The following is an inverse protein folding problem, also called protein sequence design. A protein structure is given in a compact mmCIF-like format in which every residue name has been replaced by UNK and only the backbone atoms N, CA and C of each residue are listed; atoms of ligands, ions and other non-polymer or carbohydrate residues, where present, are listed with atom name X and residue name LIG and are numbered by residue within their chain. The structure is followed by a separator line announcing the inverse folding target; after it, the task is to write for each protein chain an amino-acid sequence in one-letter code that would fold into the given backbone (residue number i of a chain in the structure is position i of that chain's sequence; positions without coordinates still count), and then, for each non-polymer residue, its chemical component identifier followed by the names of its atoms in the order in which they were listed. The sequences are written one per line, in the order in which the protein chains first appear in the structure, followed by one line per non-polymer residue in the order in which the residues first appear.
data_IF_324576542272
#
_entry.id   IF_324576542272
#
_cell.length_a   1.000
_cell.length_b   1.000
_cell.length_c   1.000
_cell.angle_alpha   90.00
_cell.angle_beta   90.00
_cell.angle_gamma   90.00
#
_symmetry.space_group_name_H-M   'P 1'
#
loop_
_entity.id
_entity.type
_entity.pdbx_description
1 polymer ?
#
# COMPACT_ATOMS: atom_id res chain seq x y z
N UNK A 1 10.28 -17.44 -13.17
CA UNK A 1 8.93 -16.94 -13.04
C UNK A 1 9.04 -15.97 -11.67
N UNK A 2 8.69 -15.08 -11.13
CA UNK A 2 9.38 -13.97 -10.47
C UNK A 2 8.85 -14.36 -8.76
N UNK A 3 7.98 -15.43 -8.75
CA UNK A 3 7.27 -16.72 -7.22
C UNK A 3 8.18 -16.27 -6.39
N UNK A 4 9.42 -16.20 -6.43
CA UNK A 4 10.62 -16.47 -5.28
C UNK A 4 10.94 -14.69 -4.75
N UNK A 5 11.04 -13.84 -5.97
CA UNK A 5 11.17 -12.50 -5.48
C UNK A 5 10.56 -11.76 -4.47
N UNK A 6 11.00 -10.63 -3.25
CA UNK A 6 10.00 -9.68 -2.88
C UNK A 6 9.42 -10.95 -1.76
N UNK A 7 9.71 -11.68 -1.11
CA UNK A 7 8.85 -12.48 -0.27
C UNK A 7 9.29 -12.13 1.11
N UNK A 8 8.80 -12.45 1.82
CA UNK A 8 8.74 -12.29 3.63
C UNK A 8 7.55 -12.87 4.92
N UNK A 9 7.94 -13.00 5.53
CA UNK A 9 6.88 -13.26 6.58
C UNK A 9 6.47 -12.54 7.48
N UNK A 10 4.99 -12.63 7.41
CA UNK A 10 4.09 -11.42 8.09
C UNK A 10 4.00 -12.23 9.56
N UNK A 11 4.54 -11.58 10.47
CA UNK A 11 5.01 -12.21 12.13
C UNK A 11 3.65 -12.49 12.29
N UNK A 12 2.92 -11.75 12.45
CA UNK A 12 1.41 -11.78 12.89
C UNK A 12 0.64 -13.22 12.45
N UNK A 13 0.47 -13.37 10.89
CA UNK A 13 0.25 -13.90 10.26
C UNK A 13 0.06 -15.20 9.97
N UNK A 14 2.18 -15.32 10.32
CA UNK A 14 2.85 -16.50 9.84
C UNK A 14 2.67 -16.34 9.14
N UNK A 15 2.41 -15.87 7.66
CA UNK A 15 2.72 -15.75 6.36
C UNK A 15 3.65 -15.46 5.83
N UNK A 16 4.43 -16.60 5.15
CA UNK A 16 5.70 -16.22 4.28
C UNK A 16 5.11 -15.83 2.91
N UNK A 17 4.70 -14.59 2.15
CA UNK A 17 4.11 -14.30 1.24
C UNK A 17 4.59 -12.57 0.62
N UNK A 18 3.64 -12.15 -0.60
CA UNK A 18 3.30 -11.14 -0.96
C UNK A 18 2.50 -10.10 -0.11
N UNK A 19 2.57 -8.92 -0.22
CA UNK A 19 1.27 -7.68 0.59
C UNK A 19 1.28 -7.17 -0.49
N UNK A 20 0.22 -6.70 -0.57
CA UNK A 20 -0.78 -5.78 -2.05
C UNK A 20 -1.32 -5.10 -1.56
N UNK A 21 -0.59 -3.03 -1.80
CA UNK A 21 -0.96 -2.01 -1.09
C UNK A 21 -1.83 -1.56 -2.62
N UNK A 22 -3.04 -1.40 -2.19
CA UNK A 22 -4.12 -1.07 -3.50
C UNK A 22 -4.89 0.23 -2.88
N UNK A 23 -4.52 1.65 -4.01
CA UNK A 23 -5.51 2.40 -3.53
C UNK A 23 -6.93 2.60 -5.20
N UNK A 24 -7.59 2.98 -4.09
CA UNK A 24 -9.00 3.00 -4.97
C UNK A 24 -9.93 4.30 -5.26
N UNK A 25 -10.61 4.69 -5.89
CA UNK A 25 -11.61 5.65 -5.89
C UNK A 25 -12.60 5.13 -5.23
N UNK A 26 -13.60 6.19 -5.03
CA UNK A 26 -14.88 5.90 -4.14
C UNK A 26 -15.80 5.15 -5.13
N UNK A 27 -15.58 4.63 -6.21
CA UNK A 27 -16.05 3.85 -7.11
C UNK A 27 -15.52 1.94 -6.83
N UNK A 28 -14.65 1.80 -6.61
CA UNK A 28 -13.56 1.01 -6.36
C UNK A 28 -12.73 0.62 -7.56
N UNK A 29 -12.30 1.41 -8.53
CA UNK A 29 -12.04 1.11 -9.29
C UNK A 29 -9.92 1.67 -8.77
N UNK A 30 -9.19 0.66 -9.30
CA UNK A 30 -8.15 0.62 -8.96
C UNK A 30 -6.87 1.38 -9.72
N UNK A 31 -5.98 2.55 -8.73
CA UNK A 31 -5.36 3.63 -9.23
C UNK A 31 -3.71 3.28 -9.41
N UNK A 32 -3.20 2.57 -7.85
CA UNK A 32 -2.13 1.69 -7.74
C UNK A 32 -2.00 1.04 -7.51
N UNK A 33 -1.19 -0.18 -7.73
CA UNK A 33 -0.80 -1.13 -6.28
C UNK A 33 0.92 -1.41 -6.60
N UNK A 34 1.03 -1.40 -5.39
CA UNK A 34 2.08 -2.00 -5.25
C UNK A 34 2.51 -3.25 -4.65
N UNK A 35 3.32 -4.06 -5.14
CA UNK A 35 3.17 -5.51 -4.24
C UNK A 35 5.10 -5.38 -3.75
N UNK A 36 4.92 -5.94 -2.28
CA UNK A 36 6.09 -6.41 -1.86
C UNK A 36 6.05 -6.96 -1.19
N UNK A 37 7.15 -7.33 -0.22
CA UNK A 37 7.29 -8.65 0.58
C UNK A 37 6.17 -8.43 1.43
N UNK A 38 5.97 -9.29 2.95
CA UNK A 38 4.53 -9.17 3.33
C UNK A 38 5.06 -8.86 4.82
N UNK A 39 6.87 -8.69 4.94
CA UNK A 39 7.77 -8.34 6.29
C UNK A 39 7.22 -6.69 5.84
N UNK A 40 6.87 -6.19 4.84
CA UNK A 40 7.16 -4.33 4.54
C UNK A 40 6.00 -3.62 5.22
N UNK A 41 6.61 -2.42 6.31
CA UNK A 41 5.38 -2.18 7.52
C UNK A 41 4.38 -1.03 6.39
N UNK A 42 3.29 -1.21 6.40
CA UNK A 42 2.34 -0.62 5.72
C UNK A 42 2.52 0.83 5.49
N UNK A 43 2.46 2.26 6.46
CA UNK A 43 3.10 3.42 6.40
C UNK A 43 4.24 3.47 5.61
N UNK A 44 5.23 2.77 5.19
CA UNK A 44 6.58 3.22 4.78
C UNK A 44 5.94 3.13 3.22
N UNK A 45 5.09 1.48 2.76
CA UNK A 45 4.64 1.44 1.24
C UNK A 45 3.50 2.17 1.10
N UNK A 46 2.77 3.02 2.32
CA UNK A 46 1.75 3.70 1.55
C UNK A 46 2.23 5.09 0.92
N UNK A 47 3.59 5.67 1.59
CA UNK A 47 3.76 6.62 0.78
C UNK A 47 4.44 6.23 -0.67
N UNK A 48 4.13 5.82 -0.90
CA UNK A 48 5.34 5.83 -2.63
C UNK A 48 3.61 4.91 -3.32
N UNK A 49 2.89 4.44 -2.90
CA UNK A 49 1.53 4.44 -3.25
C UNK A 49 0.59 5.42 -3.74
N UNK A 50 0.93 6.17 -2.80
CA UNK A 50 0.33 7.62 -2.85
C UNK A 50 1.19 9.01 -3.68
N UNK A 51 2.13 9.10 -3.44
CA UNK A 51 2.95 10.10 -4.13
C UNK A 51 2.75 9.89 -5.87
N UNK A 52 2.80 8.87 -6.33
CA UNK A 52 2.35 9.58 -7.91
C UNK A 52 0.73 9.74 -8.30
N UNK A 53 -0.16 10.11 -7.37
CA UNK A 53 -1.59 10.36 -7.37
C UNK A 53 -1.48 11.71 -7.14
N UNK A 54 -0.56 12.36 -6.43
CA UNK A 54 -0.68 13.73 -5.85
C UNK A 54 -0.51 14.33 -6.87
N UNK A 55 -1.01 15.46 -7.07
CA UNK A 55 -1.64 16.33 -8.36
C UNK A 55 -1.60 15.96 -9.73
N UNK A 56 -2.05 14.60 -9.71
CA UNK A 56 -2.88 13.88 -10.46
C UNK A 56 -4.34 14.19 -10.13
N UNK A 57 -4.96 13.81 -9.12
CA UNK A 57 -6.28 13.46 -8.58
C UNK A 57 -6.92 14.98 -8.23
N UNK A 58 -7.32 15.66 -9.38
CA UNK A 58 -7.26 17.27 -8.87
C UNK A 58 -8.78 17.65 -7.64
N UNK A 59 -9.76 16.51 -8.22
CA UNK A 59 -10.63 16.31 -6.74
C UNK A 59 -10.42 15.61 -5.97
N UNK A 60 -9.27 15.01 -5.66
CA UNK A 60 -9.07 14.35 -4.15
C UNK A 60 -8.44 15.08 -3.01
N UNK A 61 -10.12 15.42 -2.38
CA UNK A 61 -10.00 15.52 -0.98
C UNK A 61 -9.45 15.24 0.49
N UNK A 62 -9.40 13.50 0.20
CA UNK A 62 -9.30 12.68 1.53
C UNK A 62 -8.86 11.44 1.33
N UNK A 63 -7.71 10.30 1.72
CA UNK A 63 -7.64 9.84 1.60
C UNK A 63 -8.44 8.98 2.90
N UNK A 64 -8.88 7.48 2.91
CA UNK A 64 -9.34 6.64 4.02
C UNK A 64 -8.09 5.75 3.99
N UNK A 65 -7.59 5.04 5.00
CA UNK A 65 -7.06 3.65 5.30
C UNK A 65 -6.75 3.77 6.67
N UNK A 66 -6.41 2.65 6.84
CA UNK A 66 -6.66 1.67 8.06
C UNK A 66 -5.37 2.32 9.27
N UNK A 67 -5.47 2.14 10.42
CA UNK A 67 -4.69 3.10 11.84
C UNK A 67 -3.08 2.37 11.34
N UNK A 68 -2.53 1.09 10.86
CA UNK A 68 -1.50 0.81 10.53
C UNK A 68 -0.96 1.81 9.10
N UNK A 69 -1.43 2.74 8.63
CA UNK A 69 -1.05 3.68 7.23
C UNK A 69 -1.21 5.04 8.12
N UNK A 70 -1.42 5.13 9.58
CA UNK A 70 -1.08 6.50 10.13
C UNK A 70 -0.05 6.84 10.68
N UNK A 71 1.22 5.92 11.08
CA UNK A 71 2.17 6.71 11.36
C UNK A 71 3.22 6.68 10.50
N UNK A 72 2.95 6.86 9.18
CA UNK A 72 4.15 7.26 8.42
C UNK A 72 3.53 8.47 7.49
N UNK A 73 2.35 8.53 7.30
CA UNK A 73 1.32 9.14 5.82
C UNK A 73 1.10 10.43 6.19
N UNK A 74 0.86 10.75 7.61
CA UNK A 74 0.83 12.45 7.98
C UNK A 74 1.69 12.59 8.57
N UNK A 75 2.88 13.53 7.55
CA UNK A 75 3.45 14.40 8.41
C UNK A 75 3.19 16.11 7.65
#
# INVERSE_FOLDING_TARGET
PFTHLDKGIDGDKKINGRKRHVITDTAGLIWGVIVGAANQADGVVASKVVEPLLGYLDRMEKILADDAYKKTFMK
#
